data_IF_169435774719
#
_entry.id   IF_169435774719
#
_cell.length_a   1.000
_cell.length_b   1.000
_cell.length_c   1.000
_cell.angle_alpha   90.00
_cell.angle_beta   90.00
_cell.angle_gamma   90.00
#
_symmetry.space_group_name_H-M   'P 1'
#
loop_
_entity.id
_entity.type
_entity.pdbx_description
1 polymer ?
#
# COMPACT_ATOMS: atom_id res chain seq x y z
N UNK A 1 14.67 -17.12 27.64
CA UNK A 1 14.65 -15.89 26.39
C UNK A 1 13.16 -15.17 26.31
N UNK A 2 13.25 -13.59 27.01
CA UNK A 2 11.80 -12.82 27.43
C UNK A 2 10.18 -13.30 26.47
N UNK A 3 9.44 -13.99 26.82
CA UNK A 3 7.81 -13.62 26.32
C UNK A 3 7.37 -12.81 25.61
N UNK A 4 7.89 -11.39 25.56
CA UNK A 4 7.95 -10.27 24.94
C UNK A 4 8.40 -10.23 23.65
N UNK A 5 9.37 -10.95 23.32
CA UNK A 5 9.81 -10.99 22.29
C UNK A 5 9.45 -12.08 21.06
N UNK A 6 9.09 -13.07 21.31
CA UNK A 6 8.01 -13.94 20.41
C UNK A 6 6.56 -13.20 20.03
N UNK A 7 5.98 -12.44 20.72
CA UNK A 7 4.72 -11.69 20.42
C UNK A 7 5.17 -10.59 18.99
N UNK A 8 6.23 -9.76 19.76
CA UNK A 8 6.33 -8.69 18.08
C UNK A 8 6.68 -9.10 16.73
N UNK A 9 7.28 -10.92 17.12
CA UNK A 9 7.68 -11.23 15.65
C UNK A 9 6.16 -11.97 15.13
N UNK A 10 5.28 -12.67 16.11
CA UNK A 10 3.90 -12.76 15.21
C UNK A 10 3.11 -11.54 14.72
N UNK A 11 3.12 -10.22 15.36
CA UNK A 11 2.42 -9.20 14.66
C UNK A 11 3.11 -8.49 13.44
N UNK A 12 4.56 -8.97 13.32
CA UNK A 12 5.49 -8.19 11.95
C UNK A 12 5.21 -9.38 10.60
N UNK A 13 5.19 -10.13 11.53
CA UNK A 13 4.96 -11.70 10.08
C UNK A 13 3.19 -10.99 9.77
N UNK A 14 2.35 -11.22 10.82
CA UNK A 14 0.80 -10.82 10.24
C UNK A 14 0.81 -8.99 9.30
N UNK A 15 1.50 -8.14 9.43
CA UNK A 15 1.95 -7.20 8.84
C UNK A 15 1.75 -7.34 7.58
N UNK A 16 3.13 -7.84 7.99
CA UNK A 16 4.16 -8.45 6.55
C UNK A 16 3.31 -9.35 5.20
N UNK A 17 2.31 -10.28 6.14
CA UNK A 17 1.64 -10.84 4.74
C UNK A 17 0.64 -10.13 4.68
N UNK A 18 -0.17 -9.11 5.10
CA UNK A 18 -1.41 -8.04 4.72
C UNK A 18 -0.95 -7.14 3.58
N UNK A 19 0.48 -6.84 4.06
CA UNK A 19 1.00 -6.10 2.55
C UNK A 19 1.15 -6.77 1.88
N UNK A 20 2.14 -7.89 1.87
CA UNK A 20 1.95 -9.29 0.30
C UNK A 20 0.34 -9.14 0.08
N UNK A 21 -0.47 -9.45 0.77
CA UNK A 21 -1.66 -9.64 -0.15
C UNK A 21 -2.75 -8.33 -0.29
N UNK A 22 -2.25 -6.86 0.18
CA UNK A 22 -2.96 -5.71 -0.61
C UNK A 22 -2.03 -5.53 -1.65
N UNK A 23 -2.74 -5.44 -2.85
CA UNK A 23 -2.68 -4.89 -4.09
C UNK A 23 -2.24 -3.52 -4.48
N UNK A 24 -0.64 -3.66 -4.25
CA UNK A 24 0.45 -2.23 -4.59
C UNK A 24 -0.20 -1.18 -6.23
N UNK A 25 -0.91 -0.34 -5.65
CA UNK A 25 -1.54 0.34 -6.72
C UNK A 25 -0.85 1.83 -7.43
N UNK A 26 -0.13 1.40 -8.59
CA UNK A 26 0.65 2.49 -8.51
C UNK A 26 0.14 3.28 -8.90
N UNK A 27 -0.04 4.56 -8.60
CA UNK A 27 -0.10 5.92 -9.71
C UNK A 27 0.65 6.80 -10.03
N UNK A 28 1.09 6.96 -11.65
CA UNK A 28 1.80 7.82 -12.16
C UNK A 28 0.62 9.12 -12.86
N UNK A 29 1.33 10.10 -12.03
CA UNK A 29 0.83 11.77 -12.87
C UNK A 29 2.66 12.31 -13.41
N UNK A 30 2.17 13.23 -14.42
CA UNK A 30 3.25 13.69 -14.99
C UNK A 30 4.18 13.93 -14.59
N UNK A 31 5.14 14.45 -13.18
CA UNK A 31 5.95 14.54 -12.41
C UNK A 31 5.73 13.71 -11.34
N UNK A 32 4.88 12.68 -10.66
CA UNK A 32 5.03 12.44 -9.85
C UNK A 32 4.24 10.56 -9.97
N UNK A 33 4.97 9.52 -8.71
CA UNK A 33 5.10 8.25 -9.04
C UNK A 33 4.97 8.18 -7.18
N UNK A 34 3.37 7.62 -6.94
CA UNK A 34 3.10 7.09 -5.70
C UNK A 34 2.02 5.75 -5.73
N UNK A 35 2.79 5.43 -4.82
CA UNK A 35 2.11 4.01 -4.41
C UNK A 35 1.06 3.89 -3.40
N UNK A 36 -0.09 3.65 -3.86
CA UNK A 36 -1.29 3.89 -3.09
C UNK A 36 -1.35 2.10 -2.16
N UNK A 37 -2.46 2.25 -1.04
CA UNK A 37 -2.47 1.04 -0.69
C UNK A 37 -3.96 0.19 -0.54
N UNK A 38 -4.69 1.29 -1.02
CA UNK A 38 -6.53 0.74 -0.98
C UNK A 38 -6.98 1.86 -2.42
N UNK A 39 -8.52 1.42 -2.74
CA UNK A 39 -9.26 2.04 -3.91
C UNK A 39 -9.00 3.16 -3.79
N UNK A 40 -10.00 3.64 -1.79
CA UNK A 40 -10.08 4.63 -2.02
C UNK A 40 -9.49 6.32 -2.32
N UNK A 41 -7.77 5.85 -1.70
CA UNK A 41 -6.40 6.60 -2.20
C UNK A 41 -6.84 6.93 -3.88
N UNK A 42 -7.13 6.04 -4.32
CA UNK A 42 -7.09 5.87 -5.98
C UNK A 42 -8.04 7.08 -6.19
N UNK A 43 -9.31 7.05 -6.03
CA UNK A 43 -10.10 7.42 -6.16
C UNK A 43 -9.85 9.46 -5.71
N UNK A 44 -9.32 9.56 -4.80
CA UNK A 44 -8.44 10.67 -4.33
C UNK A 44 -7.74 11.17 -5.24
N UNK A 45 -7.04 10.72 -5.84
CA UNK A 45 -5.91 10.67 -6.90
C UNK A 45 -6.49 11.10 -8.51
N UNK A 46 -7.35 10.06 -8.71
CA UNK A 46 -8.05 10.33 -9.69
C UNK A 46 -8.97 11.94 -9.63
N UNK A 47 -9.38 12.28 -9.09
CA UNK A 47 -10.06 13.82 -8.74
C UNK A 47 -9.30 14.65 -9.12
N UNK A 48 -7.86 14.55 -8.09
CA UNK A 48 -6.80 15.52 -8.08
C UNK A 48 -5.77 15.73 -9.46
N UNK A 49 -5.61 14.64 -10.21
CA UNK A 49 -5.14 13.84 -11.20
C UNK A 49 -5.81 13.18 -12.17
N UNK A 50 -7.53 13.73 -12.82
CA UNK A 50 -7.51 13.25 -14.29
C UNK A 50 -6.88 12.65 -15.09
N UNK A 51 -5.82 13.22 -15.51
CA UNK A 51 -5.00 12.66 -16.49
C UNK A 51 -4.26 11.45 -16.57
N UNK A 52 -4.22 11.15 -14.75
CA UNK A 52 -3.21 9.79 -14.30
C UNK A 52 -3.46 8.55 -14.21
N UNK A 53 -2.96 8.03 -14.40
CA UNK A 53 -2.40 6.61 -14.93
C UNK A 53 -2.43 5.38 -13.51
N UNK A 54 -2.97 4.23 -13.60
CA UNK A 54 -2.73 3.80 -12.59
C UNK A 54 -2.03 2.03 -13.09
N UNK A 55 -1.61 1.68 -12.44
CA UNK A 55 -1.30 -0.07 -12.46
C UNK A 55 -1.41 -0.71 -11.19
N UNK A 56 -2.43 -1.80 -11.14
CA UNK A 56 -2.35 -2.40 -9.42
C UNK A 56 -1.65 -3.48 -10.04
N UNK A 57 -0.62 -3.93 -9.22
CA UNK A 57 0.50 -4.85 -9.11
C UNK A 57 0.11 -5.90 -7.52
#
# INVERSE_FOLDING_TARGET
>A
MSKRRKSLNKTKQILEDIKKRTPKIVFTAKNLIVTLRNRSQLDKWLKIYPDGEYIIK
#
